data_IF_935073016549
#
_entry.id   IF_935073016549
#
_cell.length_a   1.000
_cell.length_b   1.000
_cell.length_c   1.000
_cell.angle_alpha   90.00
_cell.angle_beta   90.00
_cell.angle_gamma   90.00
#
_symmetry.space_group_name_H-M   'P 1'
#
loop_
_entity.id
_entity.type
_entity.pdbx_description
1 polymer ?
#
# COMPACT_ATOMS: atom_id res chain seq x y z
N UNK A 1 4.58 -60.89 3.80
CA UNK A 1 4.35 -61.48 2.52
C UNK A 1 2.98 -60.76 1.87
N UNK A 2 1.55 -61.43 2.57
CA UNK A 2 0.51 -60.92 2.10
C UNK A 2 0.67 -59.41 2.37
N UNK A 3 0.83 -58.70 3.30
CA UNK A 3 0.87 -57.33 3.16
C UNK A 3 1.53 -56.12 2.17
N UNK A 4 3.19 -57.54 1.68
CA UNK A 4 3.68 -56.92 0.70
C UNK A 4 3.26 -56.68 -0.53
N UNK A 5 2.13 -57.79 -0.93
CA UNK A 5 1.11 -58.09 -2.21
C UNK A 5 0.13 -57.42 -1.89
N UNK A 6 -0.15 -56.94 -0.88
CA UNK A 6 -1.53 -55.93 -0.75
C UNK A 6 -0.86 -54.34 -1.54
N UNK A 7 0.15 -54.00 -1.11
CA UNK A 7 0.76 -52.47 -1.40
C UNK A 7 1.28 -52.50 -2.47
N UNK A 8 2.12 -53.93 -3.44
CA UNK A 8 2.01 -53.78 -4.81
C UNK A 8 0.77 -53.61 -6.17
N UNK A 9 -0.52 -52.98 -5.22
CA UNK A 9 -1.31 -52.94 -6.29
C UNK A 9 -1.66 -51.75 -5.93
N UNK A 10 -1.16 -50.84 -5.10
CA UNK A 10 -1.35 -49.49 -4.59
C UNK A 10 -0.53 -48.32 -4.97
N UNK A 11 -0.71 -47.45 -6.03
CA UNK A 11 0.03 -46.69 -6.51
C UNK A 11 -0.59 -45.04 -6.74
N UNK A 12 -0.49 -44.40 -5.51
CA UNK A 12 -1.21 -43.31 -5.49
C UNK A 12 -0.45 -42.41 -6.36
N UNK A 13 -1.09 -41.36 -7.31
CA UNK A 13 -0.74 -40.17 -7.80
C UNK A 13 -0.85 -39.13 -5.92
N UNK A 14 -0.17 -38.89 -5.70
CA UNK A 14 -0.30 -37.63 -4.14
C UNK A 14 -0.09 -36.41 -5.38
N UNK A 15 0.10 -35.97 -6.59
CA UNK A 15 -0.10 -34.37 -7.43
C UNK A 15 -1.55 -34.71 -7.49
N UNK A 16 -1.88 -35.87 -8.26
CA UNK A 16 -3.47 -35.15 -8.70
C UNK A 16 -4.07 -35.22 -7.22
N UNK A 17 -3.89 -35.89 -5.67
CA UNK A 17 -4.66 -36.21 -5.05
C UNK A 17 -4.83 -34.71 -3.83
N UNK A 18 -3.81 -33.90 -4.07
CA UNK A 18 -3.45 -32.83 -3.09
C UNK A 18 -3.68 -31.95 -4.22
N UNK A 19 -3.16 -31.86 -5.25
CA UNK A 19 -3.68 -30.59 -6.63
C UNK A 19 -4.98 -30.52 -7.25
N UNK A 20 -5.82 -29.62 -7.22
CA UNK A 20 -7.16 -29.84 -7.99
C UNK A 20 -6.71 -28.75 -8.69
N UNK A 21 -7.77 -28.74 -10.39
CA UNK A 21 -8.35 -28.12 -10.85
C UNK A 21 -9.35 -26.90 -10.73
N UNK A 22 -8.99 -25.99 -10.40
CA UNK A 22 -10.39 -24.97 -9.69
C UNK A 22 -10.35 -23.77 -11.04
N UNK A 23 -11.78 -23.70 -10.61
CA UNK A 23 -12.72 -22.55 -11.70
C UNK A 23 -12.22 -21.30 -11.17
N UNK A 24 -11.82 -20.28 -11.98
CA UNK A 24 -11.94 -18.80 -12.08
C UNK A 24 -13.40 -18.30 -12.45
N UNK A 25 -13.72 -17.80 -12.06
CA UNK A 25 -15.33 -17.24 -12.21
C UNK A 25 -14.49 -15.52 -12.05
N UNK A 26 -15.50 -14.48 -12.90
CA UNK A 26 -15.56 -12.90 -12.94
C UNK A 26 -16.64 -12.65 -13.62
N UNK A 27 -17.66 -12.42 -13.07
CA UNK A 27 -18.93 -11.67 -13.49
C UNK A 27 -18.33 -9.81 -13.47
N UNK A 28 -19.22 -9.26 -14.00
CA UNK A 28 -19.24 -7.69 -14.35
C UNK A 28 -20.42 -7.08 -15.20
N UNK A 29 -21.06 -6.14 -14.28
CA UNK A 29 -22.46 -5.38 -14.82
C UNK A 29 -22.16 -3.96 -14.60
N UNK A 30 -22.22 -3.28 -15.60
CA UNK A 30 -21.55 -1.99 -15.56
C UNK A 30 -23.03 -1.39 -16.52
N UNK A 31 -23.44 -0.02 -16.01
CA UNK A 31 -24.51 0.81 -16.65
C UNK A 31 -23.83 1.83 -16.65
N UNK A 32 -24.02 2.92 -17.55
CA UNK A 32 -23.20 3.94 -17.81
C UNK A 32 -24.48 4.99 -19.01
N UNK A 33 -24.42 6.26 -18.33
CA UNK A 33 -25.59 7.05 -19.26
C UNK A 33 -25.59 8.48 -19.15
N UNK A 34 -26.33 9.32 -19.19
CA UNK A 34 -26.41 10.82 -19.02
C UNK A 34 -27.04 11.51 -20.31
N UNK A 35 -26.54 12.97 -19.94
CA UNK A 35 -26.66 13.82 -20.82
C UNK A 35 -25.29 14.63 -21.61
N UNK A 36 -25.14 15.87 -21.69
CA UNK A 36 -24.29 16.03 -21.92
C UNK A 36 -23.26 17.11 -21.25
N UNK A 37 -24.28 17.75 -19.98
CA UNK A 37 -23.96 17.82 -18.72
C UNK A 37 -23.63 16.99 -17.46
N UNK A 38 -24.07 15.77 -17.42
CA UNK A 38 -24.34 15.07 -16.83
C UNK A 38 -23.92 13.57 -16.99
N UNK A 39 -23.01 12.82 -16.84
CA UNK A 39 -22.72 11.50 -17.08
C UNK A 39 -22.43 10.79 -15.84
N UNK A 40 -22.52 9.48 -16.26
CA UNK A 40 -22.39 8.18 -14.87
C UNK A 40 -22.03 6.73 -15.31
N UNK A 41 -21.17 6.72 -14.88
CA UNK A 41 -21.17 5.02 -14.44
C UNK A 41 -21.09 4.26 -13.30
N UNK A 42 -21.70 3.29 -13.31
CA UNK A 42 -22.30 2.10 -11.98
C UNK A 42 -21.60 1.42 -12.61
N UNK A 43 -20.91 0.40 -11.67
CA UNK A 43 -20.12 -0.78 -11.95
C UNK A 43 -20.22 -1.94 -10.69
N UNK A 44 -20.42 -3.48 -11.43
CA UNK A 44 -20.76 -4.24 -9.89
C UNK A 44 -19.58 -5.09 -10.35
N UNK A 45 -19.17 -5.64 -9.65
CA UNK A 45 -17.79 -7.06 -9.97
C UNK A 45 -17.92 -8.14 -8.77
N UNK A 46 -17.92 -9.48 -9.40
CA UNK A 46 -17.62 -10.26 -8.57
C UNK A 46 -16.92 -11.09 -8.97
N UNK A 47 -15.56 -11.64 -8.46
CA UNK A 47 -15.27 -12.71 -8.78
C UNK A 47 -14.80 -13.80 -7.16
N UNK A 48 -14.58 -14.72 -8.16
CA UNK A 48 -14.70 -16.06 -7.49
C UNK A 48 -12.91 -17.04 -7.84
N UNK A 49 -12.52 -16.99 -6.98
CA UNK A 49 -11.24 -17.87 -7.71
C UNK A 49 -10.77 -19.19 -6.46
N UNK A 50 -11.00 -19.98 -6.57
CA UNK A 50 -9.97 -21.13 -6.27
C UNK A 50 -8.88 -21.52 -6.29
N UNK A 51 -8.15 -21.94 -4.95
CA UNK A 51 -6.96 -22.01 -5.57
C UNK A 51 -6.64 -23.50 -5.37
N UNK A 52 -5.53 -23.89 -6.18
CA UNK A 52 -4.83 -25.12 -6.87
C UNK A 52 -5.30 -26.33 -5.25
N UNK A 53 -5.09 -26.07 -3.91
CA UNK A 53 -4.89 -26.52 -2.94
C UNK A 53 -6.19 -26.97 -2.23
N UNK A 54 -6.81 -27.87 -1.52
CA UNK A 54 -8.08 -27.92 -0.96
C UNK A 54 -7.63 -26.83 0.39
N UNK A 55 -9.02 -26.16 0.19
CA UNK A 55 -9.89 -25.02 1.09
C UNK A 55 -8.79 -23.73 0.88
N UNK A 56 -8.41 -23.56 -0.09
CA UNK A 56 -7.44 -22.27 -0.55
C UNK A 56 -9.01 -21.37 -1.88
N UNK A 57 -9.14 -20.57 -1.26
CA UNK A 57 -10.22 -19.39 -1.94
C UNK A 57 -10.18 -18.44 -1.96
N UNK A 58 -10.21 -17.61 -2.67
CA UNK A 58 -10.68 -16.06 -2.86
C UNK A 58 -11.82 -15.30 -3.33
N UNK A 59 -12.59 -14.87 -2.93
CA UNK A 59 -13.72 -14.09 -3.21
C UNK A 59 -13.67 -12.56 -3.31
N UNK A 60 -14.20 -11.93 -4.18
CA UNK A 60 -14.01 -10.45 -4.54
C UNK A 60 -15.40 -9.76 -4.67
N UNK A 61 -16.15 -8.77 -4.08
CA UNK A 61 -17.00 -8.24 -4.61
C UNK A 61 -16.80 -6.55 -4.36
N UNK A 62 -16.87 -6.03 -5.91
CA UNK A 62 -16.97 -4.41 -5.76
C UNK A 62 -17.81 -3.33 -6.74
N UNK A 63 -17.80 -2.13 -5.91
CA UNK A 63 -18.58 -1.77 -6.21
C UNK A 63 -18.46 -0.16 -6.63
N UNK A 64 -18.45 0.62 -8.19
CA UNK A 64 -17.68 1.81 -8.74
C UNK A 64 -19.10 2.44 -8.69
N UNK A 65 -19.26 3.44 -8.46
CA UNK A 65 -20.17 4.63 -9.43
C UNK A 65 -19.41 5.82 -9.40
N UNK A 66 -19.15 6.35 -10.73
CA UNK A 66 -18.94 7.89 -11.17
C UNK A 66 -19.97 8.76 -11.55
N UNK A 67 -19.66 10.06 -11.32
CA UNK A 67 -20.45 10.83 -11.77
C UNK A 67 -19.73 12.16 -12.11
N UNK A 68 -19.59 12.17 -13.34
CA UNK A 68 -18.85 13.89 -13.83
C UNK A 68 -20.16 14.89 -14.66
N UNK A 69 -19.92 15.86 -13.97
CA UNK A 69 -21.00 17.05 -14.14
C UNK A 69 -19.94 18.23 -14.86
N UNK A 70 -20.61 18.52 -16.20
CA UNK A 70 -20.31 20.15 -16.07
C UNK A 70 -20.24 21.12 -15.75
N UNK A 71 -20.00 22.13 -15.22
CA UNK A 71 -20.78 23.08 -14.64
C UNK A 71 -20.04 24.12 -15.94
N UNK A 72 -21.26 24.24 -16.91
CA UNK A 72 -21.27 25.07 -17.68
C UNK A 72 -19.58 25.56 -18.86
N UNK A 73 -19.44 26.46 -18.76
CA UNK A 73 -18.26 27.20 -19.45
C UNK A 73 -17.02 26.66 -18.41
N UNK A 74 -17.85 26.96 -17.25
CA UNK A 74 -16.51 27.74 -16.08
C UNK A 74 -15.68 25.99 -15.88
N UNK A 75 -15.93 25.08 -16.21
CA UNK A 75 -15.29 23.71 -15.27
C UNK A 75 -16.39 22.55 -15.36
N UNK A 76 -15.74 21.90 -14.68
CA UNK A 76 -16.54 20.18 -14.42
C UNK A 76 -15.79 19.64 -13.17
N UNK A 77 -17.07 18.94 -12.69
CA UNK A 77 -16.48 18.40 -11.17
C UNK A 77 -16.99 16.66 -11.22
N UNK A 78 -16.31 15.56 -10.49
CA UNK A 78 -16.22 14.56 -10.77
C UNK A 78 -16.80 13.56 -9.28
N UNK A 79 -17.56 12.99 -9.10
CA UNK A 79 -17.99 12.52 -8.11
C UNK A 79 -17.26 11.05 -8.19
N UNK A 80 -16.91 10.58 -6.99
CA UNK A 80 -16.35 8.77 -7.49
C UNK A 80 -16.83 8.26 -6.03
N UNK A 81 -17.43 7.26 -5.77
CA UNK A 81 -17.45 6.13 -4.95
C UNK A 81 -17.27 5.02 -5.26
N UNK A 82 -16.36 4.21 -4.57
CA UNK A 82 -15.88 2.62 -4.47
C UNK A 82 -16.58 2.08 -3.12
N UNK A 83 -16.46 1.04 -2.91
CA UNK A 83 -16.51 -0.16 -2.11
C UNK A 83 -16.36 -1.46 -2.49
N UNK A 84 -15.57 -2.48 -1.49
CA UNK A 84 -14.94 -3.46 -1.63
C UNK A 84 -15.35 -4.34 -0.46
N UNK A 85 -15.58 -5.73 -0.96
CA UNK A 85 -15.21 -6.74 0.45
C UNK A 85 -14.37 -8.08 -0.44
N UNK A 86 -13.20 -8.58 0.35
CA UNK A 86 -12.55 -9.67 -0.42
C UNK A 86 -12.46 -10.94 0.87
N UNK A 87 -12.35 -11.69 0.05
CA UNK A 87 -12.26 -12.84 1.81
C UNK A 87 -11.67 -13.89 1.04
N UNK A 88 -10.69 -14.14 1.49
CA UNK A 88 -9.47 -15.54 1.47
C UNK A 88 -9.42 -16.49 2.78
N UNK A 89 -9.61 -17.41 2.03
CA UNK A 89 -9.44 -18.85 3.20
C UNK A 89 -7.72 -19.44 2.68
N UNK A 90 -6.80 -19.62 3.43
CA UNK A 90 -5.47 -20.14 3.31
C UNK A 90 -5.43 -21.08 4.38
N UNK A 91 -5.66 -22.52 4.00
CA UNK A 91 -5.80 -23.55 4.65
C UNK A 91 -4.45 -24.08 5.22
N UNK A 92 -3.38 -23.28 4.95
CA UNK A 92 -1.75 -24.11 4.95
C UNK A 92 -0.89 -23.62 6.48
N UNK A 93 -0.29 -24.49 7.09
CA UNK A 93 0.09 -24.22 8.11
C UNK A 93 1.49 -25.02 7.80
N UNK A 94 2.36 -23.90 8.46
CA UNK A 94 4.01 -24.53 7.90
C UNK A 94 4.41 -25.53 8.11
N UNK A 95 4.40 -26.88 8.69
CA UNK A 95 4.42 -27.90 8.99
C UNK A 95 3.75 -29.14 8.14
N UNK A 96 2.85 -28.73 7.24
CA UNK A 96 1.64 -29.66 6.86
C UNK A 96 1.16 -29.45 5.24
N UNK A 97 2.35 -28.25 4.98
CA UNK A 97 2.05 -27.57 3.61
C UNK A 97 1.61 -28.72 2.68
N UNK A 98 0.51 -29.27 1.70
CA UNK A 98 -0.10 -29.70 1.02
C UNK A 98 1.14 -30.07 -0.31
N UNK A 99 1.96 -29.11 -0.58
CA UNK A 99 2.67 -28.79 -1.87
C UNK A 99 3.86 -29.47 -1.12
N UNK A 100 4.27 -29.84 0.45
CA UNK A 100 5.13 -30.35 0.28
C UNK A 100 5.00 -31.95 0.66
N UNK A 101 3.55 -32.10 1.53
CA UNK A 101 3.18 -33.53 0.90
C UNK A 101 3.01 -34.36 0.22
N UNK A 102 3.19 -33.40 -1.14
CA UNK A 102 2.93 -34.40 -2.54
C UNK A 102 4.25 -34.81 -2.50
N UNK A 103 5.48 -35.00 -2.08
CA UNK A 103 6.81 -34.92 -2.09
C UNK A 103 7.35 -35.83 -1.51
N UNK A 104 6.66 -35.98 -0.25
CA UNK A 104 6.73 -37.13 0.87
C UNK A 104 5.95 -37.96 1.91
N UNK A 105 4.88 -37.84 1.19
CA UNK A 105 3.67 -38.77 1.11
C UNK A 105 4.16 -40.24 -0.03
N UNK A 106 4.27 -41.41 0.65
CA UNK A 106 4.65 -42.58 -0.08
C UNK A 106 3.85 -42.73 -0.98
N UNK A 107 3.99 -43.03 -2.58
CA UNK A 107 2.75 -43.80 -3.39
C UNK A 107 1.80 -44.96 -3.04
N UNK A 108 2.50 -45.73 -2.30
CA UNK A 108 1.88 -46.97 -1.44
C UNK A 108 0.87 -46.86 -0.47
N UNK A 109 0.80 -45.20 0.07
CA UNK A 109 -0.37 -44.95 1.08
C UNK A 109 -1.90 -44.46 0.42
N UNK A 110 -2.46 -44.31 0.98
CA UNK A 110 -3.88 -44.05 -0.02
C UNK A 110 -4.52 -43.05 1.31
N UNK A 111 -5.85 -41.72 0.91
CA UNK A 111 -6.18 -41.14 1.50
C UNK A 111 -7.15 -41.97 2.91
N UNK A 112 -7.57 -42.88 2.20
CA UNK A 112 -8.92 -43.54 3.23
C UNK A 112 -8.12 -44.76 3.96
N UNK A 113 -6.46 -45.25 3.32
CA UNK A 113 -5.86 -46.00 4.43
C UNK A 113 -5.48 -45.65 5.48
N UNK A 114 -5.12 -46.24 6.23
CA UNK A 114 -4.97 -46.20 8.05
C UNK A 114 -3.91 -45.38 8.18
N UNK A 115 -2.81 -45.78 9.34
CA UNK A 115 -1.76 -44.74 9.19
C UNK A 115 -0.87 -44.90 8.00
N UNK A 116 -0.51 -43.36 8.29
CA UNK A 116 0.69 -43.07 7.11
C UNK A 116 1.94 -44.25 7.40
N UNK A 117 2.59 -44.23 6.84
CA UNK A 117 3.75 -44.85 6.64
C UNK A 117 4.79 -43.53 6.76
N UNK A 118 4.76 -42.75 5.75
CA UNK A 118 5.63 -41.01 6.13
C UNK A 118 5.65 -40.59 7.09
N UNK A 119 3.98 -40.57 8.00
CA UNK A 119 4.24 -39.62 8.90
C UNK A 119 2.93 -40.92 10.18
N UNK A 120 4.33 -41.76 10.99
CA UNK A 120 3.51 -43.12 12.19
C UNK A 120 2.36 -42.29 12.60
N UNK A 121 1.51 -43.24 13.53
CA UNK A 121 0.74 -42.43 14.29
C UNK A 121 -0.26 -41.15 13.72
N UNK A 122 -0.48 -41.44 12.43
CA UNK A 122 -1.19 -40.30 11.51
C UNK A 122 -1.54 -41.12 10.19
N UNK A 123 -3.18 -40.12 10.12
CA UNK A 123 -4.15 -40.95 8.79
C UNK A 123 -4.17 -39.47 7.74
N UNK A 124 -3.90 -39.12 6.53
CA UNK A 124 -4.14 -38.57 5.62
C UNK A 124 -4.94 -37.33 6.44
N UNK A 125 -6.02 -37.85 7.12
CA UNK A 125 -7.33 -36.55 7.62
C UNK A 125 -6.57 -35.67 8.80
N UNK A 126 -5.56 -36.66 9.33
CA UNK A 126 -4.79 -35.64 10.58
C UNK A 126 -3.85 -34.44 10.20
N UNK A 127 -3.27 -34.81 8.95
CA UNK A 127 -2.63 -33.71 7.89
C UNK A 127 -2.83 -32.98 7.25
N UNK A 128 -4.38 -32.88 7.06
CA UNK A 128 -5.00 -31.91 5.76
C UNK A 128 -6.25 -30.89 6.43
N UNK A 129 -6.47 -31.06 8.21
CA UNK A 129 -7.19 -29.83 8.66
C UNK A 129 -6.82 -29.16 9.67
N UNK A 130 -5.46 -28.95 9.38
CA UNK A 130 -4.64 -28.49 10.51
C UNK A 130 -4.24 -27.34 11.21
N UNK A 131 -4.80 -26.06 9.87
CA UNK A 131 -4.21 -24.92 10.16
C UNK A 131 -5.82 -24.17 9.03
N UNK A 132 -6.24 -22.92 9.80
CA UNK A 132 -7.14 -22.65 8.82
C UNK A 132 -7.18 -20.97 8.65
N UNK A 133 -6.85 -20.18 8.33
CA UNK A 133 -6.34 -18.64 7.75
C UNK A 133 -7.68 -18.16 7.30
N UNK A 134 -8.50 -17.36 7.44
CA UNK A 134 -9.36 -16.27 6.79
C UNK A 134 -9.16 -15.20 6.89
N UNK A 135 -8.98 -14.54 6.07
CA UNK A 135 -8.73 -12.72 6.24
C UNK A 135 -9.84 -12.38 5.41
N UNK A 136 -10.47 -11.29 5.47
CA UNK A 136 -11.11 -10.63 5.11
C UNK A 136 -10.85 -8.69 5.24
N UNK A 137 -11.17 -8.55 3.55
CA UNK A 137 -10.91 -7.14 3.78
C UNK A 137 -11.95 -6.17 3.47
N UNK A 138 -12.51 -5.30 4.05
CA UNK A 138 -13.53 -4.28 3.28
C UNK A 138 -12.54 -2.62 3.18
N UNK A 139 -13.46 -2.56 2.35
CA UNK A 139 -13.02 -1.05 1.66
C UNK A 139 -14.19 0.11 1.18
N UNK A 140 -13.77 1.47 1.72
CA UNK A 140 -15.17 1.65 1.14
C UNK A 140 -13.98 3.53 1.23
N UNK A 141 -14.46 3.37 0.12
CA UNK A 141 -13.54 5.10 -0.33
C UNK A 141 -14.92 6.38 -1.06
N UNK A 142 -14.44 7.35 -1.26
CA UNK A 142 -15.37 8.44 -1.78
C UNK A 142 -14.50 9.55 -2.39
N UNK A 143 -14.23 9.82 -3.47
CA UNK A 143 -13.25 11.12 -3.98
C UNK A 143 -13.85 12.04 -4.86
N UNK A 144 -14.22 13.26 -4.42
CA UNK A 144 -14.18 14.05 -5.77
C UNK A 144 -13.19 15.27 -6.37
N UNK A 145 -13.30 15.54 -7.17
CA UNK A 145 -12.49 16.67 -7.88
C UNK A 145 -13.50 17.80 -8.85
N UNK A 146 -13.05 19.05 -8.53
CA UNK A 146 -13.67 20.34 -9.25
C UNK A 146 -12.65 21.02 -10.22
N UNK A 147 -12.59 21.10 -10.66
CA UNK A 147 -11.18 21.71 -12.10
C UNK A 147 -12.44 22.80 -12.60
N UNK A 148 -11.88 24.52 -12.60
CA UNK A 148 -12.34 25.60 -12.66
C UNK A 148 -11.85 26.15 -13.20
N UNK A 149 -12.36 26.83 -14.55
CA UNK A 149 -11.11 28.25 -15.37
C UNK A 149 -11.86 29.14 -15.26
N UNK A 150 -12.38 29.82 -14.17
CA UNK A 150 -13.48 30.94 -14.00
C UNK A 150 -12.88 32.46 -15.14
N UNK A 151 -11.46 32.80 -15.36
CA UNK A 151 -11.18 33.46 -16.00
C UNK A 151 -10.28 33.05 -17.09
N UNK A 152 -9.65 33.50 -18.09
CA UNK A 152 -8.52 33.42 -19.34
C UNK A 152 -7.29 33.49 -18.59
N UNK A 153 -6.26 32.36 -18.72
CA UNK A 153 -5.78 31.89 -18.18
C UNK A 153 -5.47 31.43 -16.60
N UNK A 154 -6.34 31.39 -15.78
CA UNK A 154 -6.90 30.72 -14.53
C UNK A 154 -7.17 29.43 -14.23
N UNK A 155 -6.59 28.28 -13.85
CA UNK A 155 -7.06 27.25 -13.93
C UNK A 155 -7.12 26.19 -12.68
N UNK A 156 -8.28 26.60 -11.55
CA UNK A 156 -8.33 26.30 -10.63
C UNK A 156 -8.90 24.92 -10.77
N UNK A 157 -8.20 23.56 -9.79
CA UNK A 157 -7.84 22.20 -9.33
C UNK A 157 -8.21 21.68 -7.74
N UNK A 158 -9.14 21.15 -7.71
CA UNK A 158 -9.11 20.67 -6.11
C UNK A 158 -9.55 18.97 -6.32
N UNK A 159 -9.19 18.30 -5.72
CA UNK A 159 -9.20 16.84 -5.12
C UNK A 159 -9.29 16.29 -3.63
N UNK A 160 -10.62 15.76 -3.12
CA UNK A 160 -10.37 15.41 -1.72
C UNK A 160 -11.06 14.27 -1.92
N UNK A 161 -10.39 12.98 -0.89
CA UNK A 161 -10.77 11.85 -1.03
C UNK A 161 -10.75 11.41 0.75
N UNK A 162 -11.64 10.43 0.73
CA UNK A 162 -11.62 9.88 2.10
C UNK A 162 -11.57 8.23 1.58
N UNK A 163 -10.74 7.55 1.97
CA UNK A 163 -10.79 5.90 1.99
C UNK A 163 -10.42 5.20 3.16
N UNK A 164 -11.28 4.37 3.62
CA UNK A 164 -11.35 3.61 4.05
C UNK A 164 -11.20 1.83 4.02
N UNK A 165 -10.40 1.54 5.17
CA UNK A 165 -10.00 -0.33 5.03
C UNK A 165 -10.24 -0.52 6.06
N UNK A 166 -10.51 -1.44 6.19
CA UNK A 166 -10.59 -2.85 7.44
C UNK A 166 -10.36 -4.10 6.59
N UNK A 167 -9.09 -4.52 7.42
CA UNK A 167 -8.87 -6.16 7.74
C UNK A 167 -8.94 -6.49 8.51
N UNK A 168 -9.42 -7.95 8.50
CA UNK A 168 -9.49 -8.64 9.50
C UNK A 168 -8.51 -10.06 9.07
N UNK A 169 -7.95 -10.60 10.09
CA UNK A 169 -7.18 -11.79 10.03
C UNK A 169 -7.36 -12.40 11.20
N UNK A 170 -8.31 -14.20 10.86
CA UNK A 170 -8.32 -14.86 11.56
C UNK A 170 -7.32 -16.48 11.63
N UNK A 171 -6.74 -17.40 12.78
CA UNK A 171 -6.05 -17.85 12.53
C UNK A 171 -6.16 -18.94 13.62
N UNK A 172 -6.28 -20.51 12.68
CA UNK A 172 -6.38 -21.11 14.28
C UNK A 172 -6.08 -22.39 13.56
N UNK A 173 -5.19 -23.29 14.72
CA UNK A 173 -4.43 -24.30 14.84
C UNK A 173 -4.99 -25.48 15.57
N UNK A 174 -5.75 -25.94 15.50
CA UNK A 174 -5.87 -27.35 16.69
C UNK A 174 -5.22 -28.12 17.50
N UNK A 175 -5.33 -28.03 18.23
CA UNK A 175 -4.29 -28.67 19.31
C UNK A 175 -4.06 -30.45 18.76
N UNK A 176 -5.11 -30.89 18.04
CA UNK A 176 -4.43 -32.19 17.31
C UNK A 176 -3.78 -32.20 16.42
N UNK A 177 -3.32 -31.04 15.91
CA UNK A 177 -2.56 -30.39 14.67
C UNK A 177 -1.40 -31.17 14.61
N UNK A 178 -1.01 -31.81 13.53
CA UNK A 178 0.64 -32.63 13.76
C UNK A 178 2.08 -31.56 14.13
N UNK A 179 1.77 -30.36 13.65
CA UNK A 179 2.32 -29.33 14.62
C UNK A 179 2.39 -29.50 15.74
N UNK A 180 1.04 -29.15 16.23
CA UNK A 180 1.00 -29.11 17.94
C UNK A 180 1.40 -30.71 18.75
N UNK A 181 1.19 -31.41 18.14
CA UNK A 181 1.09 -32.80 18.90
C UNK A 181 2.55 -33.20 18.98
N UNK A 182 3.56 -32.78 17.74
CA UNK A 182 5.34 -33.15 17.50
C UNK A 182 6.00 -32.51 18.14
N UNK A 183 5.21 -30.92 18.75
CA UNK A 183 6.30 -29.94 19.48
C UNK A 183 6.50 -30.39 20.41
N UNK A 184 6.08 -31.14 21.48
CA UNK A 184 7.09 -31.03 23.02
C UNK A 184 6.05 -30.55 24.05
N UNK A 185 4.88 -30.02 23.49
CA UNK A 185 3.99 -29.15 24.18
C UNK A 185 2.78 -30.01 25.17
N UNK A 186 2.69 -29.69 26.21
CA UNK A 186 1.57 -30.38 27.12
C UNK A 186 0.31 -29.96 26.73
N UNK A 187 -0.80 -30.97 26.18
CA UNK A 187 -2.15 -31.29 25.77
C UNK A 187 -2.69 -29.72 26.18
N UNK A 188 -2.88 -29.36 26.89
CA UNK A 188 -3.56 -28.11 27.91
C UNK A 188 -3.01 -26.88 27.38
N UNK A 189 -1.83 -26.92 26.82
CA UNK A 189 -1.41 -25.75 26.21
C UNK A 189 -1.03 -25.57 24.51
N UNK A 190 -1.49 -26.74 24.15
CA UNK A 190 -1.91 -26.56 22.45
C UNK A 190 -2.90 -26.30 22.10
N UNK A 191 -3.01 -25.92 20.48
CA UNK A 191 -3.70 -25.10 20.32
C UNK A 191 -3.57 -23.57 20.29
N UNK A 192 -3.93 -22.84 19.07
CA UNK A 192 -3.29 -21.73 18.82
C UNK A 192 -4.84 -21.17 18.37
N UNK A 193 -4.98 -20.23 18.38
CA UNK A 193 -5.79 -18.90 18.17
C UNK A 193 -5.51 -17.67 18.11
N UNK A 194 -5.07 -17.30 16.82
CA UNK A 194 -4.78 -15.40 16.61
C UNK A 194 -5.74 -14.77 15.74
N UNK A 195 -6.35 -13.65 16.06
CA UNK A 195 -6.87 -12.66 15.83
C UNK A 195 -6.64 -11.34 15.36
N UNK A 196 -6.42 -10.36 14.60
CA UNK A 196 -5.72 -9.27 14.16
C UNK A 196 -6.92 -8.46 13.51
N UNK A 197 -7.40 -7.28 13.56
CA UNK A 197 -8.21 -6.18 13.09
C UNK A 197 -7.39 -4.83 12.63
N UNK A 198 -7.00 -4.91 11.40
CA UNK A 198 -6.60 -3.59 11.26
C UNK A 198 -7.44 -2.56 10.22
N UNK A 199 -7.76 -1.16 11.26
CA UNK A 199 -8.42 -0.40 10.28
C UNK A 199 -7.52 0.58 9.96
N UNK A 200 -7.33 0.91 8.51
CA UNK A 200 -7.05 2.44 8.26
C UNK A 200 -7.82 3.46 7.34
N UNK A 201 -7.51 4.77 8.00
CA UNK A 201 -8.57 5.73 7.32
C UNK A 201 -7.46 6.78 6.76
N UNK A 202 -7.33 7.11 5.18
CA UNK A 202 -6.81 8.06 4.64
C UNK A 202 -7.94 8.98 4.56
N UNK A 203 -7.46 10.28 4.70
CA UNK A 203 -7.99 11.60 3.91
C UNK A 203 -6.85 12.20 3.15
N UNK A 204 -7.21 12.61 1.86
CA UNK A 204 -6.27 13.23 1.03
C UNK A 204 -6.72 14.83 0.49
N UNK A 205 -6.07 15.78 0.29
CA UNK A 205 -6.70 16.85 -0.48
C UNK A 205 -5.56 17.44 -1.59
N UNK A 206 -6.08 17.72 -2.37
CA UNK A 206 -4.90 19.00 -2.98
C UNK A 206 -5.57 19.62 -3.90
N UNK A 207 -5.17 21.04 -3.30
CA UNK A 207 -5.84 22.30 -4.32
C UNK A 207 -4.58 22.92 -5.03
N UNK A 208 -4.67 23.18 -6.17
CA UNK A 208 -3.95 23.79 -7.22
C UNK A 208 -4.62 24.64 -7.94
N UNK A 209 -4.19 26.22 -7.49
CA UNK A 209 -3.72 27.13 -8.41
C UNK A 209 -2.78 27.57 -9.77
N UNK A 210 -3.16 27.45 -11.29
CA UNK A 210 -2.19 28.08 -11.91
C UNK A 210 -2.86 29.13 -13.09
N UNK A 211 -1.87 30.46 -12.87
CA UNK A 211 -2.37 31.15 -13.56
C UNK A 211 -1.31 31.64 -14.69
N UNK A 212 -1.84 31.85 -16.19
CA UNK A 212 -0.46 31.63 -17.41
C UNK A 212 -1.21 33.28 -17.93
N UNK A 213 -0.65 34.11 -18.44
CA UNK A 213 -0.85 35.03 -19.50
C UNK A 213 0.50 35.51 -19.67
N UNK A 214 0.07 35.79 -21.19
CA UNK A 214 1.35 36.30 -21.92
C UNK A 214 0.86 38.11 -22.47
N UNK A 215 1.64 38.98 -21.72
CA UNK A 215 1.75 40.26 -22.08
C UNK A 215 2.21 40.81 -22.98
N UNK A 216 2.01 41.80 -23.91
CA UNK A 216 2.46 42.13 -24.98
C UNK A 216 3.04 41.55 -25.51
N UNK A 217 2.63 40.15 -25.95
CA UNK A 217 3.02 39.12 -27.16
C UNK A 217 4.48 38.76 -26.80
N UNK A 218 5.10 39.11 -25.64
CA UNK A 218 6.61 38.85 -25.44
C UNK A 218 6.80 38.64 -24.01
N UNK A 219 5.99 38.19 -22.94
CA UNK A 219 6.49 37.97 -21.98
C UNK A 219 5.05 37.38 -21.40
N UNK A 220 5.52 36.13 -21.12
CA UNK A 220 4.61 34.78 -20.58
C UNK A 220 5.02 34.78 -19.16
N UNK A 221 4.13 34.75 -18.49
CA UNK A 221 4.20 34.63 -17.12
C UNK A 221 3.48 33.07 -16.53
N UNK A 222 3.35 32.71 -15.69
CA UNK A 222 3.23 31.15 -14.98
C UNK A 222 3.10 31.72 -13.40
N UNK A 223 2.35 31.78 -12.64
CA UNK A 223 2.37 31.72 -11.00
C UNK A 223 1.30 30.33 -10.78
N UNK A 224 2.22 29.78 -9.80
CA UNK A 224 1.09 28.33 -9.28
C UNK A 224 1.30 28.33 -8.21
N UNK A 225 0.47 27.92 -6.95
CA UNK A 225 0.11 27.23 -5.63
C UNK A 225 -0.98 26.66 -5.35
N UNK A 226 -0.20 25.46 -4.67
CA UNK A 226 -0.75 24.30 -4.35
C UNK A 226 -0.92 23.85 -2.44
N UNK A 227 -1.78 23.28 -2.58
CA UNK A 227 -1.64 22.88 -0.91
C UNK A 227 -1.77 21.27 -1.24
N UNK A 228 -1.08 20.71 -0.43
CA UNK A 228 -1.56 18.87 -0.21
C UNK A 228 -1.79 18.84 1.42
N UNK A 229 -2.74 18.06 1.74
CA UNK A 229 -2.99 17.71 2.86
C UNK A 229 -2.97 15.83 2.64
N UNK A 230 -2.36 15.36 3.59
CA UNK A 230 -2.43 13.75 4.17
C UNK A 230 -2.57 13.75 5.36
N UNK A 231 -3.50 12.96 5.87
CA UNK A 231 -4.09 12.32 7.08
C UNK A 231 -4.12 10.75 6.82
N UNK A 232 -3.00 9.98 7.56
CA UNK A 232 -3.31 8.54 7.83
C UNK A 232 -3.74 8.63 9.01
N UNK A 233 -4.72 7.52 9.32
CA UNK A 233 -4.61 6.84 10.85
C UNK A 233 -4.96 5.52 10.79
N UNK A 234 -4.07 4.57 11.85
CA UNK A 234 -4.33 3.36 11.62
C UNK A 234 -4.48 2.84 13.11
N UNK A 235 -5.54 1.98 13.43
CA UNK A 235 -5.46 1.45 14.25
C UNK A 235 -5.74 0.00 14.15
N UNK A 236 -4.93 -0.77 15.18
CA UNK A 236 -4.75 -2.02 14.88
C UNK A 236 -4.62 -2.87 16.83
N UNK A 237 -5.63 -4.14 16.01
CA UNK A 237 -6.06 -4.64 17.49
C UNK A 237 -5.44 -5.85 17.51
N UNK A 238 -4.76 -7.13 18.12
CA UNK A 238 -4.21 -8.24 17.70
C UNK A 238 -4.87 -9.28 19.10
N UNK A 239 -4.72 -10.34 18.71
CA UNK A 239 -4.66 -11.30 19.86
C UNK A 239 -4.30 -12.62 19.44
N UNK A 240 -3.06 -12.86 20.49
CA UNK A 240 -2.65 -14.50 19.93
C UNK A 240 -2.84 -15.13 21.43
N UNK A 241 -3.68 -16.89 21.02
CA UNK A 241 -3.62 -17.05 22.55
C UNK A 241 -3.79 -18.75 21.98
N UNK A 242 -3.61 -19.41 23.19
CA UNK A 242 -2.40 -20.98 23.32
C UNK A 242 -3.93 -21.76 24.21
N UNK A 243 -3.74 -23.00 24.31
CA UNK A 243 -4.45 -23.86 24.87
C UNK A 243 -6.14 -23.85 24.44
N UNK A 244 -6.21 -23.57 23.16
CA UNK A 244 -7.94 -23.65 22.76
C UNK A 244 -8.00 -25.40 22.35
N UNK A 245 -7.62 -25.85 22.30
CA UNK A 245 -7.84 -27.28 21.89
C UNK A 245 -7.96 -27.36 20.89
N UNK A 246 -9.70 -27.57 20.65
CA UNK A 246 -10.09 -28.14 18.94
C UNK A 246 -11.13 -27.13 18.76
N UNK A 247 -11.40 -25.70 19.55
CA UNK A 247 -12.01 -24.91 19.61
C UNK A 247 -11.85 -23.23 18.75
N UNK A 248 -12.23 -23.24 17.77
CA UNK A 248 -12.14 -22.25 16.94
C UNK A 248 -12.71 -21.01 17.71
N UNK A 249 -11.97 -20.50 18.70
CA UNK A 249 -13.09 -19.29 19.00
C UNK A 249 -12.05 -18.55 20.30
N UNK A 250 -11.50 -17.17 20.16
CA UNK A 250 -10.92 -16.57 21.23
C UNK A 250 -11.44 -16.70 22.43
N UNK A 251 -12.77 -17.15 23.02
CA UNK A 251 -13.16 -17.82 24.28
C UNK A 251 -12.82 -19.20 24.63
N UNK A 252 -11.88 -19.90 24.07
CA UNK A 252 -11.31 -20.84 24.77
C UNK A 252 -9.89 -20.88 24.83
N UNK A 253 -9.33 -19.87 24.45
CA UNK A 253 -8.25 -19.26 25.16
C UNK A 253 -7.80 -19.92 26.52
N UNK A 254 -6.68 -20.16 26.53
CA UNK A 254 -6.23 -20.59 28.76
C UNK A 254 -5.93 -19.75 28.93
N UNK A 255 -6.40 -18.91 29.94
CA UNK A 255 -5.86 -17.90 30.24
C UNK A 255 -4.89 -17.93 31.41
N UNK A 256 -4.35 -19.45 31.93
CA UNK A 256 -3.89 -19.85 33.17
C UNK A 256 -2.64 -20.45 32.79
N UNK A 257 -2.37 -20.32 31.27
CA UNK A 257 -0.83 -20.64 31.06
C UNK A 257 -0.04 -19.42 30.93
N UNK A 258 1.35 -19.50 31.37
CA UNK A 258 2.52 -18.62 31.94
C UNK A 258 3.72 -18.95 30.61
N UNK A 259 4.46 -17.97 30.84
CA UNK A 259 5.86 -18.53 29.69
C UNK A 259 5.80 -18.08 28.48
N UNK A 260 6.39 -19.18 27.82
CA UNK A 260 6.15 -18.70 25.99
C UNK A 260 4.71 -18.89 25.19
N UNK A 261 4.05 -19.37 25.69
CA UNK A 261 2.68 -19.34 25.46
C UNK A 261 1.58 -18.93 26.13
N UNK A 262 1.85 -17.67 26.77
CA UNK A 262 0.61 -17.21 27.96
C UNK A 262 0.11 -15.67 26.08
N UNK A 263 -1.27 -15.93 26.45
CA UNK A 263 -2.07 -15.18 25.52
C UNK A 263 -1.21 -14.13 25.81
N UNK A 264 -1.10 -13.00 24.46
CA UNK A 264 -0.98 -11.81 24.06
C UNK A 264 -1.91 -11.04 23.46
N UNK A 265 -1.94 -9.94 24.03
CA UNK A 265 -3.14 -8.78 23.45
C UNK A 265 -2.18 -7.63 22.94
N UNK A 266 -1.99 -7.21 21.57
CA UNK A 266 -1.52 -6.44 20.93
C UNK A 266 -2.09 -4.92 20.93
N UNK A 267 -2.00 -3.82 21.02
CA UNK A 267 -2.81 -2.92 20.16
C UNK A 267 -1.63 -1.51 19.72
N UNK A 268 -2.18 -1.06 18.39
CA UNK A 268 -1.36 0.47 17.98
C UNK A 268 -2.53 1.15 17.61
N UNK A 269 -2.01 2.13 17.79
CA UNK A 269 -2.58 3.60 17.38
C UNK A 269 -1.82 4.34 16.87
N UNK A 270 -1.95 5.07 15.67
CA UNK A 270 -0.95 5.60 14.78
C UNK A 270 -2.20 7.04 13.77
N UNK A 271 -0.94 8.07 14.06
CA UNK A 271 -1.86 9.32 13.29
C UNK A 271 -0.88 9.69 12.92
N UNK A 272 -0.82 10.27 11.09
CA UNK A 272 0.04 10.78 10.51
C UNK A 272 -0.51 11.57 9.90
N UNK A 273 -0.32 12.95 10.00
CA UNK A 273 -0.86 14.44 9.43
C UNK A 273 0.91 14.93 8.14
N UNK A 274 0.23 15.22 7.48
CA UNK A 274 1.01 16.20 6.60
C UNK A 274 0.65 17.26 5.46
N UNK A 275 1.16 18.45 5.60
CA UNK A 275 0.69 19.74 5.11
C UNK A 275 1.76 20.12 4.00
N UNK A 276 1.62 20.01 2.80
CA UNK A 276 2.27 21.11 1.82
C UNK A 276 1.95 22.58 1.40
N UNK A 277 2.52 22.95 1.45
CA UNK A 277 2.36 24.08 0.72
C UNK A 277 3.61 24.72 -0.01
N UNK A 278 3.20 25.06 -1.51
CA UNK A 278 3.85 25.69 -2.63
C UNK A 278 3.62 26.60 -2.95
N UNK A 279 4.62 26.67 -3.80
CA UNK A 279 4.69 28.35 -5.07
C UNK A 279 5.43 28.41 -5.77
N UNK A 280 4.96 28.35 -7.44
CA UNK A 280 5.74 28.28 -8.57
C UNK A 280 5.62 29.80 -9.36
N UNK A 281 6.68 29.98 -10.09
CA UNK A 281 6.62 31.37 -10.26
C UNK A 281 7.54 30.41 -11.72
N UNK A 282 7.03 30.67 -13.03
CA UNK A 282 7.50 31.05 -14.35
C UNK A 282 7.81 31.87 -15.15
N UNK A 283 8.56 32.52 -15.71
CA UNK A 283 8.60 33.66 -16.64
C UNK A 283 9.61 33.60 -17.27
N UNK A 284 8.79 33.54 -19.02
CA UNK A 284 9.41 33.71 -20.44
C UNK A 284 9.63 35.13 -20.72
N UNK A 285 10.77 35.66 -21.57
CA UNK A 285 11.07 36.26 -21.95
C UNK A 285 11.14 36.77 -23.83
N UNK A 286 10.66 36.86 -24.58
CA UNK A 286 10.91 36.76 -26.20
C UNK A 286 11.16 35.28 -26.61
N UNK A 287 10.52 33.77 -25.58
CA UNK A 287 11.04 33.08 -25.71
C UNK A 287 12.60 32.44 -26.00
N UNK A 288 13.22 32.92 -25.41
CA UNK A 288 14.83 33.61 -25.59
C UNK A 288 15.30 33.38 -23.72
N UNK A 289 14.78 34.11 -22.71
CA UNK A 289 14.77 33.81 -21.83
C UNK A 289 13.77 33.48 -20.59
N UNK A 290 14.37 32.58 -19.68
CA UNK A 290 14.01 31.52 -19.35
C UNK A 290 13.94 31.33 -17.52
N UNK A 291 13.02 31.97 -16.80
CA UNK A 291 13.28 31.97 -15.52
C UNK A 291 12.01 31.16 -14.98
N UNK A 292 12.29 30.07 -13.61
CA UNK A 292 11.38 29.96 -12.99
C UNK A 292 12.27 29.82 -11.39
N UNK A 293 10.88 30.22 -10.16
CA UNK A 293 11.33 29.83 -8.84
C UNK A 293 10.42 28.93 -8.61
N UNK A 294 10.71 27.66 -7.44
CA UNK A 294 9.17 26.94 -6.76
C UNK A 294 10.19 27.28 -5.23
N UNK A 295 9.12 27.27 -4.46
CA UNK A 295 9.01 27.07 -3.03
C UNK A 295 7.96 26.22 -2.46
N UNK A 296 8.45 24.95 -1.61
CA UNK A 296 7.55 24.30 -0.94
C UNK A 296 7.62 24.35 0.74
N UNK A 297 6.65 24.65 1.25
CA UNK A 297 6.66 24.33 2.71
C UNK A 297 6.02 23.03 2.99
N UNK A 298 6.69 21.89 3.84
CA UNK A 298 5.84 21.05 4.02
C UNK A 298 6.38 20.79 5.59
N UNK A 299 4.86 20.73 6.56
CA UNK A 299 4.77 19.98 7.90
C UNK A 299 4.65 18.50 7.78
N UNK A 300 5.53 18.56 8.70
CA UNK A 300 5.07 16.78 9.26
C UNK A 300 4.57 16.84 10.74
N UNK A 301 3.52 15.62 11.52
CA UNK A 301 3.38 15.45 12.42
C UNK A 301 4.38 14.66 12.89
N UNK A 302 4.97 13.68 12.38
CA UNK A 302 6.16 12.77 12.24
C UNK A 302 7.51 13.66 13.52
N UNK A 303 7.44 14.68 12.96
CA UNK A 303 8.62 15.63 13.32
C UNK A 303 8.31 16.05 14.79
N UNK A 304 8.99 16.72 15.79
CA UNK A 304 8.94 17.43 16.86
C UNK A 304 8.51 18.64 16.64
N UNK A 305 7.52 19.58 17.45
CA UNK A 305 6.58 20.37 17.50
C UNK A 305 7.20 21.76 17.08
N UNK A 306 8.59 22.12 17.39
CA UNK A 306 9.09 23.20 17.41
C UNK A 306 10.04 22.88 15.73
N UNK A 307 9.80 21.69 14.86
CA UNK A 307 10.45 21.18 13.49
C UNK A 307 9.68 20.41 12.60
N UNK A 308 8.48 20.63 12.85
CA UNK A 308 7.57 20.46 11.77
C UNK A 308 7.54 20.76 10.42
N UNK A 309 8.02 22.34 10.40
CA UNK A 309 8.23 22.85 9.44
C UNK A 309 9.49 22.99 8.41
N UNK A 310 9.53 22.30 7.18
CA UNK A 310 10.43 22.36 6.21
C UNK A 310 10.29 22.93 5.09
N UNK A 311 11.38 23.54 4.76
CA UNK A 311 11.17 24.13 3.07
C UNK A 311 12.16 23.21 2.11
N UNK A 312 11.59 23.78 1.13
CA UNK A 312 12.35 22.85 -0.30
C UNK A 312 12.01 24.15 -1.14
N UNK A 313 13.09 24.63 -1.72
CA UNK A 313 13.36 25.37 -2.92
C UNK A 313 14.22 25.67 -4.43
N UNK A 314 13.86 26.14 -5.63
CA UNK A 314 14.84 25.41 -6.54
C UNK A 314 14.48 26.69 -7.49
N UNK A 315 15.78 27.07 -8.27
CA UNK A 315 15.82 28.61 -9.25
C UNK A 315 16.35 28.05 -10.28
N UNK A 316 16.28 28.45 -11.36
CA UNK A 316 16.49 28.33 -12.63
C UNK A 316 16.29 28.97 -13.55
N UNK A 317 17.48 28.61 -14.75
CA UNK A 317 17.44 29.96 -15.71
C UNK A 317 17.78 28.99 -17.14
N UNK A 318 17.23 29.99 -17.79
CA UNK A 318 17.46 29.03 -19.55
C UNK A 318 17.61 30.39 -20.17
N UNK A 319 18.24 29.44 -21.61
CA UNK A 319 18.95 30.88 -22.41
C UNK A 319 18.93 30.03 -23.63
N UNK A 320 17.79 30.56 -25.30
CA UNK A 320 17.52 30.41 -25.75
C UNK A 320 18.43 31.05 -26.82
N UNK A 321 19.52 31.02 -27.50
CA UNK A 321 20.09 31.74 -27.60
C UNK A 321 19.60 31.35 -29.34
N UNK A 322 19.79 30.71 -29.92
CA UNK A 322 18.81 30.42 -31.52
C UNK A 322 17.44 30.92 -31.65
N UNK A 323 16.78 31.60 -31.13
CA UNK A 323 15.70 32.48 -31.59
C UNK A 323 15.79 33.76 -31.52
N UNK A 324 17.36 34.15 -31.65
CA UNK A 324 17.50 35.71 -31.95
C UNK A 324 17.73 36.04 -33.53
N UNK A 325 17.19 36.97 -34.05
CA UNK A 325 17.05 37.25 -35.76
C UNK A 325 18.47 36.62 -36.25
N UNK A 326 19.57 36.89 -35.44
CA UNK A 326 20.83 36.72 -36.75
C UNK A 326 21.09 34.85 -36.36
N UNK A 327 20.58 34.07 -35.46
CA UNK A 327 20.57 32.88 -34.99
C UNK A 327 19.20 32.24 -35.81
N UNK A 328 18.27 32.65 -35.98
CA UNK A 328 16.93 32.18 -36.49
C UNK A 328 16.70 31.47 -37.25
N UNK A 329 17.55 32.10 -38.44
CA UNK A 329 17.46 31.18 -40.02
C UNK A 329 18.55 29.93 -40.55
N UNK A 330 19.41 29.76 -39.25
CA UNK A 330 20.19 28.50 -39.45
C UNK A 330 20.26 27.49 -39.02
N UNK A 331 20.12 26.89 -40.77
CA UNK A 331 19.94 25.31 -41.09
C UNK A 331 20.48 24.35 -40.39
N UNK A 332 21.57 25.01 -40.07
CA UNK A 332 22.53 24.05 -39.02
C UNK A 332 22.27 23.55 -37.61
N UNK A 333 22.34 24.68 -37.16
CA UNK A 333 22.26 24.86 -35.46
C UNK A 333 20.75 25.46 -35.61
N UNK A 334 19.76 24.51 -35.45
CA UNK A 334 18.46 25.13 -35.27
C UNK A 334 17.89 25.29 -34.35
N UNK A 335 18.43 24.64 -33.09
CA UNK A 335 17.52 24.97 -31.48
C UNK A 335 19.22 24.88 -30.75
N UNK A 336 19.62 26.30 -30.30
CA UNK A 336 20.48 25.83 -28.68
C UNK A 336 19.79 26.53 -27.75
N UNK A 337 20.03 25.63 -26.73
CA UNK A 337 19.21 25.83 -24.98
C UNK A 337 20.39 25.71 -24.12
N UNK A 338 20.38 26.40 -23.36
CA UNK A 338 21.24 26.14 -22.08
C UNK A 338 20.83 26.85 -20.71
N UNK A 339 20.65 26.19 -19.65
CA UNK A 339 19.86 25.65 -18.48
C UNK A 339 20.92 25.87 -17.74
N UNK A 340 20.54 26.43 -15.99
CA UNK A 340 20.95 25.74 -15.21
C UNK A 340 20.51 26.41 -14.30
N UNK A 341 20.19 25.42 -12.90
CA UNK A 341 19.37 25.48 -11.48
C UNK A 341 20.09 25.23 -10.70
N UNK A 342 19.77 25.53 -9.33
CA UNK A 342 20.13 25.45 -8.42
C UNK A 342 18.95 25.35 -7.13
N UNK A 343 18.54 24.05 -5.99
CA UNK A 343 18.06 23.99 -5.33
C UNK A 343 18.63 22.71 -4.39
N UNK A 344 17.25 22.77 -3.59
CA UNK A 344 17.37 22.52 -1.58
C UNK A 344 16.06 22.00 -1.86
N UNK A 345 16.36 20.35 -1.50
CA UNK A 345 15.01 19.56 -1.24
C UNK A 345 15.26 18.88 0.53
N UNK A 346 14.70 18.67 1.22
CA UNK A 346 13.84 17.99 2.41
C UNK A 346 13.23 16.71 1.88
N UNK A 347 14.01 15.30 2.74
CA UNK A 347 13.31 13.94 2.59
C UNK A 347 13.19 13.52 3.85
N UNK A 348 11.84 13.11 4.42
CA UNK A 348 11.48 12.16 5.69
C UNK A 348 11.62 10.99 5.46
N UNK A 349 12.21 10.40 4.24
CA UNK A 349 12.05 8.59 3.66
C UNK A 349 12.81 8.20 4.86
N UNK A 350 12.02 7.11 5.53
CA UNK A 350 12.48 6.19 6.41
C UNK A 350 12.34 7.33 7.91
N UNK A 351 11.70 7.85 7.96
CA UNK A 351 11.88 8.56 9.73
C UNK A 351 10.12 7.72 10.05
N UNK A 352 10.33 7.58 11.36
CA UNK A 352 8.99 6.99 11.88
C UNK A 352 8.61 7.67 13.19
N UNK A 353 7.54 7.70 13.53
CA UNK A 353 6.73 8.15 14.88
C UNK A 353 7.68 7.61 15.75
N UNK A 354 8.17 6.59 16.27
CA UNK A 354 8.70 6.10 16.61
C UNK A 354 10.46 6.46 17.10
N UNK A 355 10.86 7.47 16.27
CA UNK A 355 12.30 8.07 16.14
C UNK A 355 12.31 9.70 16.79
N UNK A 356 10.73 9.62 17.14
CA UNK A 356 10.86 11.27 17.67
C UNK A 356 9.77 11.25 18.87
N UNK A 357 9.27 10.27 19.04
CA UNK A 357 8.60 10.01 20.42
C UNK A 357 9.36 8.16 21.31
N UNK A 358 9.24 8.72 22.34
CA UNK A 358 10.05 7.61 23.62
C UNK A 358 8.75 6.36 23.71
N UNK A 359 9.12 5.17 23.05
CA UNK A 359 8.40 4.30 22.79
C UNK A 359 8.50 3.30 24.62
N UNK A 360 7.69 2.89 24.71
CA UNK A 360 7.54 1.93 26.15
C UNK A 360 6.74 1.18 25.78
N UNK A 361 6.66 -0.61 26.19
CA UNK A 361 6.17 -1.23 26.20
C UNK A 361 5.95 -2.40 27.97
N UNK A 362 4.33 -2.95 28.03
CA UNK A 362 4.61 -3.56 29.13
C UNK A 362 5.60 -5.11 29.17
N UNK A 363 6.61 -4.71 30.16
CA UNK A 363 7.50 -6.34 30.18
C UNK A 363 6.55 -7.26 30.94
N UNK A 364 7.18 -8.71 30.48
CA UNK A 364 6.63 -9.90 31.09
C UNK A 364 7.25 -10.04 32.53
N UNK A 365 8.09 -9.18 32.92
CA UNK A 365 8.53 -9.50 34.16
C UNK A 365 7.39 -8.02 35.52
N UNK A 366 7.14 -8.82 36.30
CA UNK A 366 6.09 -7.98 37.60
C UNK A 366 7.58 -7.26 38.25
N UNK A 367 7.21 -6.36 39.22
CA UNK A 367 7.96 -5.89 40.53
C UNK A 367 6.52 -6.33 41.31
N UNK A 368 6.72 -6.36 42.39
CA UNK A 368 5.60 -6.57 43.20
C UNK A 368 4.28 -6.52 43.07
N UNK A 369 3.86 -7.71 41.86
CA UNK A 369 2.64 -8.01 41.05
C UNK A 369 2.02 -6.71 40.31
N UNK A 370 3.23 -6.21 40.04
CA UNK A 370 2.59 -4.69 39.42
C UNK A 370 3.65 -4.72 37.62
N UNK A 371 3.07 -4.62 36.72
CA UNK A 371 3.89 -4.53 35.18
C UNK A 371 4.48 -3.80 35.42
N UNK A 372 5.58 -3.89 35.17
CA UNK A 372 6.56 -2.58 34.56
C UNK A 372 6.72 -2.50 33.19
N UNK A 373 6.37 -1.16 33.34
CA UNK A 373 6.93 -0.54 31.66
C UNK A 373 8.45 -0.32 31.47
N UNK A 374 8.75 -0.85 30.38
CA UNK A 374 10.52 -0.86 29.69
C UNK A 374 10.29 0.27 28.74
N UNK A 375 11.64 0.77 28.54
CA UNK A 375 11.53 1.73 27.49
C UNK A 375 12.31 0.76 26.13
N UNK A 376 11.55 0.83 25.38
CA UNK A 376 11.72 -0.05 24.21
C UNK A 376 12.42 0.71 23.16
N UNK A 377 12.59 1.97 23.23
CA UNK A 377 13.24 3.16 21.96
C UNK A 377 13.51 4.49 22.59
N UNK A 378 14.91 4.98 22.59
CA UNK A 378 15.31 6.72 22.76
C UNK A 378 14.79 7.22 21.44
N UNK A 379 14.02 8.55 21.20
CA UNK A 379 13.77 9.58 20.68
C UNK A 379 14.88 10.32 20.16
N UNK A 380 14.86 11.26 19.53
CA UNK A 380 15.73 12.13 19.00
C UNK A 380 14.95 13.10 18.44
N UNK A 381 15.10 14.51 19.55
CA UNK A 381 14.20 15.77 20.08
C UNK A 381 14.64 16.51 18.82
N UNK A 382 15.51 15.95 18.38
CA UNK A 382 16.42 17.17 17.07
C UNK A 382 16.46 16.36 15.83
N UNK A 383 15.77 15.11 15.57
CA UNK A 383 15.38 14.90 14.26
C UNK A 383 14.92 16.09 13.17
N UNK A 384 15.80 15.99 12.30
CA UNK A 384 15.66 16.54 10.65
C UNK A 384 15.35 16.15 9.56
N UNK A 385 14.37 16.69 8.66
CA UNK A 385 14.89 15.89 7.36
C UNK A 385 16.10 15.68 6.69
N UNK A 386 16.42 14.77 6.03
CA UNK A 386 17.67 14.56 5.16
C UNK A 386 17.73 15.80 4.35
N UNK A 387 18.70 16.65 3.90
CA UNK A 387 18.76 17.91 3.61
C UNK A 387 19.33 17.55 1.96
N UNK A 388 19.40 17.81 0.68
CA UNK A 388 20.08 17.84 -0.59
C UNK A 388 20.35 19.21 -1.63
N UNK A 389 21.27 19.35 -1.29
CA UNK A 389 21.53 20.72 -1.93
C UNK A 389 21.99 19.90 -3.70
N UNK A 390 21.34 20.49 -5.14
CA UNK A 390 22.20 19.74 -5.89
C UNK A 390 21.56 21.04 -7.39
N UNK A 391 22.92 21.14 -7.72
CA UNK A 391 22.85 22.27 -8.87
C UNK A 391 23.33 21.18 -9.84
N UNK A 392 22.35 21.85 -10.98
CA UNK A 392 22.36 21.29 -12.76
C UNK A 392 22.74 22.40 -13.91
N UNK A 393 23.78 21.91 -14.78
CA UNK A 393 23.73 22.78 -15.96
C UNK A 393 23.65 21.49 -17.48
N UNK A 394 22.81 22.12 -18.02
CA UNK A 394 22.66 21.38 -19.12
C UNK A 394 23.02 22.04 -20.83
N UNK A 395 22.70 21.55 -21.43
CA UNK A 395 22.89 21.70 -22.75
C UNK A 395 21.98 21.13 -23.99
N UNK A 396 21.21 21.93 -24.65
CA UNK A 396 20.50 20.92 -25.83
C UNK A 396 20.66 21.73 -27.07
N UNK A 397 21.04 20.66 -28.32
CA UNK A 397 21.54 21.21 -29.21
C UNK A 397 20.47 20.78 -30.35
N UNK A 398 19.96 21.28 -30.72
CA UNK A 398 18.82 20.57 -32.31
C UNK A 398 19.69 20.97 -33.81
N UNK A 399 20.25 19.67 -34.32
CA UNK A 399 21.07 19.97 -35.56
C UNK A 399 20.16 19.93 -36.82
N UNK A 400 19.94 20.68 -38.10
CA UNK A 400 19.06 19.90 -39.09
C UNK A 400 17.57 19.97 -38.76
N UNK A 401 17.34 20.42 -37.57
CA UNK A 401 15.92 20.14 -37.14
C UNK A 401 15.43 17.97 -37.00
N UNK A 402 16.72 17.50 -37.22
CA UNK A 402 16.68 16.36 -37.11
C UNK A 402 17.78 15.09 -35.88
N UNK A 403 18.22 15.89 -35.48
CA UNK A 403 19.32 15.67 -34.47
C UNK A 403 19.25 16.34 -33.37
N UNK A 404 19.21 15.85 -32.14
CA UNK A 404 18.88 16.41 -30.42
C UNK A 404 20.03 16.02 -29.89
N UNK A 405 20.68 16.18 -29.46
CA UNK A 405 21.49 16.07 -28.38
C UNK A 405 21.58 16.63 -27.37
N UNK A 406 21.01 16.24 -26.11
CA UNK A 406 21.72 16.37 -24.72
C UNK A 406 22.35 16.38 -23.63
N UNK A 407 23.21 17.49 -22.87
CA UNK A 407 23.46 16.82 -22.41
C UNK A 407 23.96 17.68 -20.75
N UNK A 408 24.05 16.87 -19.95
CA UNK A 408 23.95 17.58 -18.22
C UNK A 408 24.64 17.41 -17.72
N UNK A 409 25.20 18.25 -16.63
CA UNK A 409 25.98 17.74 -15.56
C UNK A 409 25.26 18.21 -14.10
N UNK A 410 25.43 17.30 -13.26
CA UNK A 410 24.37 17.48 -12.02
C UNK A 410 25.73 17.11 -10.79
N UNK A 411 25.09 17.91 -9.76
CA UNK A 411 26.15 17.40 -8.21
C UNK A 411 25.40 17.45 -7.41
#
# INVERSE_FOLDING_TARGET
>A
EQKLNELRNINTDWFKELIRNNLYQKHNVSIRGGSEQTTYYISANYTKQGGRLPGNDKQRMSLRMNLDQKLGHIGYALLSVNGGYAKTNTPNGSTSDPTQLVYELNPYETKDGGELISYPGRTYKDLMNQFSQESAAKTAGISGSLTLNPLPGLDIAAVAGLDFLLDETEQFTPSTSYSEMTSGIPELKRGIFAKSKNTTTNISTNIRATYNHVFAGRHDLTLGANMDYYLTQLDNVSITGYGVGTINSAAAINHSIQGTRQAEVGALKDKNAQLGLGAVLGYTFDNIYDFYATYKADASSILPSDKRWNSAWAVGIGWTPSYYSFLADNTVLTRLNLKASYGYTANLNGVSVSSTVATFAYSNNAYEDQRVLELMGLYNKDLKPEQTKSIDAGVSIELFNRVTLETSWYN
#
